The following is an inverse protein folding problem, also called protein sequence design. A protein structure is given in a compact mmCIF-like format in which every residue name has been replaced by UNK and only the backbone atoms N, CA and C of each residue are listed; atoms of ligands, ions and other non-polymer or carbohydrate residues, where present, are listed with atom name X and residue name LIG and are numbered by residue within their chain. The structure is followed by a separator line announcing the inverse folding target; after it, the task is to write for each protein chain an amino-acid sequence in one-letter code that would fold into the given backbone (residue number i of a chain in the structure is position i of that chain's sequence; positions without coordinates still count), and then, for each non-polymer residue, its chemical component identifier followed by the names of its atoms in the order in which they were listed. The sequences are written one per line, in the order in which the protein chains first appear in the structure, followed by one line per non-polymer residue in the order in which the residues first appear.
data_IF_774079669050
#
_entry.id   IF_774079669050
#
_cell.length_a   1.000
_cell.length_b   1.000
_cell.length_c   1.000
_cell.angle_alpha   90.00
_cell.angle_beta   90.00
_cell.angle_gamma   90.00
#
_symmetry.space_group_name_H-M   'P 1'
#
loop_
_entity.id
_entity.type
_entity.pdbx_description
1 polymer ?
#
# COMPACT_ATOMS: atom_id res chain seq x y z
N UNK A 1 16.69 -4.34 -0.40
CA UNK A 1 15.26 -3.48 -0.48
C UNK A 1 15.49 -2.26 0.60
N UNK A 2 15.55 -0.92 0.10
CA UNK A 2 15.29 0.39 0.83
C UNK A 2 13.97 0.83 0.38
N UNK A 3 13.34 1.39 1.66
CA UNK A 3 12.25 2.20 1.40
C UNK A 3 12.28 3.91 1.89
N UNK A 4 11.04 4.93 1.37
CA UNK A 4 11.42 6.55 2.02
C UNK A 4 11.50 6.16 3.01
N UNK A 5 11.03 5.80 4.49
CA UNK A 5 11.10 5.45 5.51
C UNK A 5 12.37 5.47 6.34
N UNK A 6 13.06 4.58 5.24
CA UNK A 6 14.55 4.38 6.20
C UNK A 6 15.84 5.58 5.97
N UNK A 7 15.12 6.67 5.33
CA UNK A 7 16.09 7.71 5.31
C UNK A 7 16.43 8.52 6.71
N UNK A 8 15.38 8.41 7.62
CA UNK A 8 15.52 9.01 9.13
C UNK A 8 16.68 8.12 9.56
N UNK A 9 16.74 6.72 9.79
CA UNK A 9 17.32 5.86 10.60
C UNK A 9 19.34 6.14 9.72
N UNK A 10 18.85 5.95 8.54
CA UNK A 10 19.78 6.51 7.51
C UNK A 10 20.78 7.22 7.70
N UNK A 11 19.87 8.23 7.64
CA UNK A 11 20.79 9.89 7.86
C UNK A 11 21.35 10.46 9.45
N UNK A 12 20.48 10.07 10.33
CA UNK A 12 21.27 10.28 11.58
C UNK A 12 22.35 9.44 11.88
N UNK A 13 22.60 7.73 11.33
CA UNK A 13 23.65 7.47 11.49
C UNK A 13 25.05 8.00 10.46
N UNK A 14 24.24 8.52 9.67
CA UNK A 14 25.69 9.14 8.79
C UNK A 14 25.96 10.20 9.40
N UNK A 15 24.95 10.78 10.04
CA UNK A 15 25.88 12.05 11.05
C UNK A 15 26.08 11.65 12.52
N UNK A 16 26.08 10.34 12.80
CA UNK A 16 26.79 9.93 14.29
C UNK A 16 25.66 10.09 15.31
N UNK A 17 24.48 10.20 15.03
CA UNK A 17 23.49 10.55 16.00
C UNK A 17 22.74 8.92 16.17
N UNK A 18 22.46 8.77 17.36
CA UNK A 18 21.69 7.20 18.03
C UNK A 18 20.19 7.30 17.64
N UNK A 19 19.64 6.23 16.75
CA UNK A 19 18.65 6.03 16.41
C UNK A 19 17.31 5.41 17.54
N UNK A 20 16.33 6.58 17.45
CA UNK A 20 15.18 6.43 18.56
C UNK A 20 14.72 4.73 18.45
N UNK A 21 14.25 4.21 19.45
CA UNK A 21 13.36 2.78 19.52
C UNK A 21 11.99 3.56 19.00
N UNK A 22 11.23 1.77 18.44
CA UNK A 22 9.89 1.80 18.15
C UNK A 22 9.33 2.71 16.59
N UNK A 23 10.57 2.89 15.33
CA UNK A 23 10.58 3.07 14.30
C UNK A 23 10.36 2.11 13.65
N UNK A 24 9.82 2.41 12.37
CA UNK A 24 9.79 1.83 11.14
C UNK A 24 11.03 1.83 10.03
N UNK A 25 12.00 2.45 10.54
CA UNK A 25 13.05 3.26 10.00
C UNK A 25 14.01 2.64 10.25
N UNK A 26 14.73 2.12 9.00
CA UNK A 26 15.88 0.93 9.31
C UNK A 26 17.09 1.79 8.93
N UNK A 27 18.50 1.78 9.36
CA UNK A 27 19.87 2.51 9.09
C UNK A 27 20.04 1.27 7.79
N UNK A 28 19.85 1.97 6.60
CA UNK A 28 20.58 1.58 5.44
C UNK A 28 22.41 1.38 4.88
N UNK A 29 23.09 2.83 5.45
CA UNK A 29 24.32 3.38 5.46
C UNK A 29 25.69 2.80 5.03
N UNK A 30 25.53 1.48 5.56
CA UNK A 30 26.62 0.70 5.52
C UNK A 30 26.20 -0.14 4.81
N UNK A 31 25.30 -0.47 4.23
CA UNK A 31 24.29 -1.18 2.85
C UNK A 31 24.84 -0.74 1.45
N UNK A 32 24.22 0.81 1.64
CA UNK A 32 25.02 2.13 0.87
C UNK A 32 25.97 2.02 0.11
N UNK A 33 27.19 1.78 1.40
CA UNK A 33 28.54 1.67 1.08
C UNK A 33 29.18 0.32 0.50
N UNK A 34 28.16 -0.30 0.27
CA UNK A 34 28.35 -2.06 -0.22
C UNK A 34 28.98 -2.78 1.18
N UNK A 35 28.90 -2.28 2.27
CA UNK A 35 29.93 -3.46 3.40
C UNK A 35 29.22 -4.00 3.50
N UNK A 36 27.95 -4.03 3.70
CA UNK A 36 26.98 -5.56 3.96
C UNK A 36 25.70 -5.45 3.23
N UNK A 37 24.92 -6.03 3.14
CA UNK A 37 23.69 -6.52 2.30
C UNK A 37 22.77 -5.63 3.13
N UNK A 38 21.89 -4.57 2.35
CA UNK A 38 20.68 -4.20 3.42
C UNK A 38 19.85 -5.14 3.89
N UNK A 39 19.73 -4.67 5.33
CA UNK A 39 19.22 -5.11 6.28
C UNK A 39 17.54 -5.36 5.97
N UNK A 40 17.26 -4.60 5.52
CA UNK A 40 15.40 -4.85 5.17
C UNK A 40 15.26 -5.88 4.26
N UNK A 41 14.42 -6.80 5.05
CA UNK A 41 13.50 -7.44 4.01
C UNK A 41 12.06 -7.67 4.31
N UNK A 42 11.12 -7.02 4.62
CA UNK A 42 10.51 -6.89 4.81
C UNK A 42 9.54 -5.11 4.61
N UNK A 43 8.11 -4.92 3.98
CA UNK A 43 8.08 -4.11 3.70
C UNK A 43 6.37 -3.70 3.65
N UNK A 44 5.68 -3.36 4.18
CA UNK A 44 3.94 -2.81 4.16
C UNK A 44 4.34 -1.71 3.24
N UNK A 45 3.38 -2.00 2.14
CA UNK A 45 3.21 -0.68 1.29
C UNK A 45 2.30 0.06 1.81
N UNK A 46 1.15 -0.35 1.89
CA UNK A 46 -0.23 0.51 2.77
C UNK A 46 -1.20 -1.12 3.29
N UNK A 47 -1.80 -0.68 4.25
CA UNK A 47 -3.19 -1.87 4.39
C UNK A 47 -4.12 -0.76 4.87
N UNK A 48 -5.15 -0.28 3.89
CA UNK A 48 -6.43 0.62 4.23
C UNK A 48 -7.37 -0.49 4.38
N UNK A 49 -7.96 -0.42 6.15
CA UNK A 49 -8.91 -1.20 6.62
C UNK A 49 -9.95 -1.45 5.88
N UNK A 50 -10.45 0.41 5.65
CA UNK A 50 -11.92 0.36 5.06
C UNK A 50 -11.90 0.00 3.45
N UNK A 51 -11.09 0.63 2.40
CA UNK A 51 -10.98 -0.14 1.54
C UNK A 51 -10.62 -1.92 1.30
N UNK A 52 -9.85 -2.41 2.52
CA UNK A 52 -9.63 -3.63 2.29
C UNK A 52 -8.70 -4.10 1.45
N UNK A 53 -7.93 -3.13 1.26
CA UNK A 53 -6.63 -3.05 -0.01
C UNK A 53 -5.28 -3.12 0.78
N UNK A 54 -4.23 -3.91 0.49
CA UNK A 54 -2.81 -3.77 0.94
C UNK A 54 -2.00 -4.27 -0.04
N UNK A 55 -0.60 -4.13 0.47
CA UNK A 55 0.24 -4.87 -0.08
C UNK A 55 1.21 -4.99 0.82
N UNK A 56 1.89 -6.41 0.93
CA UNK A 56 3.44 -6.68 1.58
C UNK A 56 4.24 -7.64 0.88
N UNK A 57 5.71 -7.24 0.97
CA UNK A 57 6.96 -7.76 0.22
C UNK A 57 7.57 -7.75 1.68
N UNK A 58 8.11 -9.65 1.30
CA UNK A 58 8.87 -9.97 1.91
C UNK A 58 9.86 -10.59 0.89
N UNK A 59 11.24 -10.43 1.47
CA UNK A 59 12.16 -10.62 0.42
C UNK A 59 12.05 -10.33 -1.27
N UNK A 60 11.74 -11.38 -1.78
CA UNK A 60 11.71 -11.09 -3.34
C UNK A 60 9.87 -11.54 -3.69
N UNK A 61 8.98 -11.89 -2.93
CA UNK A 61 7.68 -11.97 -3.15
C UNK A 61 7.02 -10.70 -3.02
N UNK A 62 5.92 -10.06 -3.05
CA UNK A 62 5.42 -9.24 -3.00
C UNK A 62 3.51 -9.79 -2.69
N UNK A 63 2.92 -9.85 -1.86
CA UNK A 63 1.25 -10.36 -1.61
C UNK A 63 0.63 -8.79 -1.97
N UNK A 64 -0.45 -8.77 -2.66
CA UNK A 64 -1.75 -7.82 -2.88
C UNK A 64 -2.56 -8.27 -2.41
N UNK A 65 -3.04 -7.39 -1.66
CA UNK A 65 -4.82 -7.98 -1.15
C UNK A 65 -6.18 -6.81 -1.54
N UNK A 66 -7.28 -7.44 -1.96
CA UNK A 66 -8.47 -6.56 -2.71
C UNK A 66 -8.31 -6.39 -3.76
N UNK A 67 -9.21 -5.59 -4.58
CA UNK A 67 -9.37 -5.57 -5.81
C UNK A 67 -8.36 -4.26 -6.30
N UNK A 68 -7.79 -4.28 -7.49
CA UNK A 68 -7.44 -3.34 -7.80
C UNK A 68 -7.93 -2.23 -8.85
N UNK A 69 -7.91 -0.89 -8.63
CA UNK A 69 -8.44 0.11 -9.38
C UNK A 69 -8.11 0.09 -10.38
N UNK A 70 -6.56 -0.37 -11.02
CA UNK A 70 -6.59 -0.65 -12.40
C UNK A 70 -4.94 -1.60 -12.12
N UNK A 71 -5.83 -2.36 -13.26
CA UNK A 71 -4.94 -4.21 -13.61
C UNK A 71 -4.27 -4.23 -14.69
N UNK A 72 -3.90 -2.76 -15.98
CA UNK A 72 -2.91 -2.45 -16.76
C UNK A 72 -1.78 -2.17 -16.92
N UNK A 73 -1.42 -2.64 -18.27
CA UNK A 73 -0.34 -2.07 -18.24
C UNK A 73 0.01 -0.78 -19.36
N UNK A 74 0.37 0.79 -18.72
CA UNK A 74 0.34 1.72 -19.30
C UNK A 74 2.16 2.07 -20.17
N UNK A 75 1.99 2.02 -21.80
CA UNK A 75 3.52 2.09 -22.27
C UNK A 75 3.38 2.91 -22.62
N UNK A 76 4.57 3.28 -22.64
CA UNK A 76 5.08 5.07 -22.56
C UNK A 76 4.31 5.25 -24.23
N UNK A 77 3.71 6.42 -24.42
CA UNK A 77 3.28 6.81 -25.90
C UNK A 77 4.38 6.66 -27.06
N UNK A 78 4.40 5.35 -27.92
CA UNK A 78 5.25 5.68 -28.65
C UNK A 78 5.25 7.03 -29.32
N UNK A 79 6.47 7.37 -29.55
CA UNK A 79 6.83 8.88 -30.62
C UNK A 79 5.41 9.47 -30.76
N UNK A 80 5.51 10.54 -29.42
CA UNK A 80 5.04 11.80 -29.75
C UNK A 80 3.59 12.17 -30.16
N UNK A 81 3.07 11.53 -31.07
CA UNK A 81 1.79 11.30 -31.97
C UNK A 81 0.61 10.88 -31.00
N UNK A 82 0.22 11.41 -30.20
CA UNK A 82 -1.15 10.94 -29.22
C UNK A 82 -1.61 9.54 -28.71
N UNK A 83 -0.68 9.79 -27.74
CA UNK A 83 -0.96 8.93 -26.19
C UNK A 83 -2.48 8.99 -27.03
N UNK A 84 -3.09 7.73 -26.92
CA UNK A 84 -4.84 7.46 -26.39
C UNK A 84 -5.25 7.76 -25.73
N UNK A 85 -5.76 9.34 -25.73
CA UNK A 85 -6.91 9.48 -24.58
C UNK A 85 -7.89 8.84 -24.19
N UNK A 86 -8.01 8.01 -24.80
CA UNK A 86 -8.90 6.89 -25.13
C UNK A 86 -8.67 5.54 -24.54
N UNK A 87 -7.24 5.62 -23.76
CA UNK A 87 -6.81 4.34 -22.88
C UNK A 87 -6.40 5.15 -21.48
N UNK A 88 -7.31 6.26 -21.25
CA UNK A 88 -7.80 6.49 -20.03
C UNK A 88 -9.22 6.99 -20.30
N UNK A 89 -10.36 5.35 -20.54
CA UNK A 89 -11.05 5.03 -19.56
C UNK A 89 -11.07 5.17 -18.37
N UNK A 90 -10.39 6.02 -17.46
CA UNK A 90 -10.89 6.70 -16.44
C UNK A 90 -12.30 6.50 -16.55
N UNK A 91 -12.91 5.75 -15.61
CA UNK A 91 -13.97 5.42 -15.19
C UNK A 91 -14.32 6.75 -14.21
N UNK A 92 -15.15 7.79 -15.07
CA UNK A 92 -15.09 9.13 -14.68
C UNK A 92 -14.75 9.52 -12.86
N UNK A 93 -13.73 10.02 -12.98
CA UNK A 93 -13.40 10.22 -11.42
C UNK A 93 -13.65 11.44 -10.73
N UNK A 94 -14.69 12.00 -12.12
CA UNK A 94 -15.24 13.60 -11.49
C UNK A 94 -17.21 12.92 -10.92
N UNK A 95 -17.12 11.54 -10.46
CA UNK A 95 -18.38 10.88 -9.75
C UNK A 95 -17.34 10.48 -8.56
N UNK A 96 -16.95 11.26 -7.71
CA UNK A 96 -16.74 11.01 -6.04
C UNK A 96 -18.23 11.38 -5.82
N UNK A 97 -19.30 10.58 -5.78
CA UNK A 97 -20.64 10.98 -5.68
C UNK A 97 -20.53 10.06 -3.94
N UNK A 98 -20.67 10.98 -3.03
CA UNK A 98 -20.56 10.24 -1.76
C UNK A 98 -21.82 9.66 -1.31
N UNK A 99 -22.71 9.44 -2.87
CA UNK A 99 -24.63 9.19 -2.80
C UNK A 99 -24.29 7.59 -3.14
N UNK A 100 -23.35 7.35 -3.76
CA UNK A 100 -23.24 5.83 -4.86
C UNK A 100 -22.16 4.78 -4.31
N UNK A 101 -22.41 4.63 -2.94
CA UNK A 101 -21.91 3.40 -2.23
C UNK A 101 -22.33 2.09 -2.72
N UNK A 102 -23.05 2.09 -4.12
CA UNK A 102 -23.98 0.83 -4.49
C UNK A 102 -23.26 -0.14 -5.43
N UNK A 103 -22.15 0.52 -5.99
CA UNK A 103 -21.42 -0.43 -7.28
C UNK A 103 -20.27 -1.04 -6.71
N UNK A 104 -19.96 -1.16 -5.05
CA UNK A 104 -19.46 -1.63 -4.43
C UNK A 104 -19.90 -2.83 -4.01
N UNK A 105 -20.23 -4.45 -4.03
CA UNK A 105 -20.47 -5.36 -3.12
C UNK A 105 -19.57 -5.26 -2.44
N UNK A 106 -19.46 -4.62 -1.30
CA UNK A 106 -18.55 -4.92 -0.25
C UNK A 106 -18.20 -6.55 -0.22
N UNK A 107 -17.12 -6.41 0.25
CA UNK A 107 -16.03 -8.01 0.87
C UNK A 107 -17.39 -8.47 2.09
N UNK A 108 -17.57 -9.74 1.91
CA UNK A 108 -18.43 -10.47 3.14
C UNK A 108 -18.08 -9.82 4.85
N UNK A 109 -16.33 -9.46 4.79
CA UNK A 109 -16.01 -8.82 5.61
C UNK A 109 -16.07 -6.95 5.81
N UNK A 110 -15.83 -6.37 6.78
CA UNK A 110 -16.33 -5.06 6.89
C UNK A 110 -14.67 -4.74 7.45
N UNK A 111 -13.47 -5.48 8.32
CA UNK A 111 -12.38 -4.97 8.72
C UNK A 111 -11.32 -5.87 8.23
N UNK A 112 -9.73 -5.96 8.50
CA UNK A 112 -8.96 -6.55 8.17
C UNK A 112 -9.27 -7.67 9.89
N UNK A 113 -9.76 -7.06 10.87
CA UNK A 113 -9.99 -7.38 12.17
C UNK A 113 -10.73 -8.49 11.89
N UNK A 114 -11.98 -8.20 10.60
CA UNK A 114 -13.21 -9.14 10.57
C UNK A 114 -12.93 -10.60 9.89
N UNK A 115 -11.51 -9.93 9.28
CA UNK A 115 -11.36 -11.05 8.03
C UNK A 115 -10.61 -12.17 8.72
N UNK A 116 -9.48 -11.23 9.71
CA UNK A 116 -8.92 -12.27 10.53
C UNK A 116 -9.06 -13.22 11.32
N UNK A 117 -10.31 -13.15 12.09
CA UNK A 117 -11.10 -13.85 12.73
C UNK A 117 -11.30 -14.90 11.83
N UNK A 118 -11.25 -15.22 10.81
CA UNK A 118 -11.42 -16.31 9.74
C UNK A 118 -9.72 -17.25 9.96
N UNK A 119 -9.87 -18.30 9.46
CA UNK A 119 -8.60 -19.23 9.45
C UNK A 119 -7.62 -18.67 8.61
N UNK A 120 -6.36 -18.88 8.27
CA UNK A 120 -5.77 -17.98 6.62
C UNK A 120 -5.73 -19.36 6.03
N UNK A 121 -5.88 -20.48 6.36
CA UNK A 121 -6.17 -21.92 5.09
C UNK A 121 -7.53 -21.33 4.33
N UNK A 122 -8.81 -21.05 4.77
CA UNK A 122 -10.05 -20.70 5.06
C UNK A 122 -9.90 -19.62 3.98
N UNK A 123 -9.30 -18.22 4.29
CA UNK A 123 -9.70 -17.35 3.81
C UNK A 123 -8.52 -17.62 1.99
N UNK A 124 -7.28 -18.16 1.76
CA UNK A 124 -6.90 -18.64 1.31
C UNK A 124 -8.02 -19.76 -0.21
N UNK A 125 -8.33 -20.40 0.95
CA UNK A 125 -9.36 -21.81 -0.06
C UNK A 125 -10.69 -21.10 -0.11
N UNK A 126 -11.33 -20.15 0.00
CA UNK A 126 -12.69 -19.29 -0.21
C UNK A 126 -12.78 -17.99 -0.70
N UNK A 127 -11.08 -17.66 -0.42
CA UNK A 127 -11.06 -16.41 -1.51
C UNK A 127 -11.80 -15.29 -0.84
N UNK A 128 -12.14 -14.50 0.24
CA UNK A 128 -13.41 -13.54 0.60
C UNK A 128 -12.85 -11.85 0.26
N UNK A 129 -11.06 -12.34 -0.02
CA UNK A 129 -10.75 -11.40 -0.34
C UNK A 129 -10.20 -11.54 -1.97
N UNK A 130 -9.64 -10.80 -2.89
CA UNK A 130 -8.80 -11.04 -3.88
C UNK A 130 -7.17 -11.36 -3.52
N UNK A 131 -6.65 -12.39 -3.60
CA UNK A 131 -4.94 -12.49 -3.39
C UNK A 131 -4.26 -12.52 -4.58
N UNK A 132 -3.52 -11.93 -4.39
CA UNK A 132 -1.98 -11.96 -5.71
C UNK A 132 -0.87 -11.80 -5.13
N UNK A 133 0.01 -12.96 -5.85
CA UNK A 133 1.26 -13.15 -5.39
C UNK A 133 2.41 -12.72 -6.56
N UNK A 134 3.34 -12.21 -6.63
CA UNK A 134 4.00 -11.74 -7.19
C UNK A 134 5.87 -12.43 -6.84
N UNK A 135 6.66 -12.47 -7.50
CA UNK A 135 8.03 -13.09 -6.96
C UNK A 135 8.66 -11.57 -8.13
N UNK A 136 8.85 -10.82 -7.50
CA UNK A 136 9.41 -9.70 -7.88
C UNK A 136 11.07 -9.69 -8.28
N UNK A 137 11.92 -10.63 -8.38
CA UNK A 137 12.99 -11.09 -8.91
C UNK A 137 13.27 -11.35 -10.18
N UNK A 138 11.82 -12.57 -10.18
CA UNK A 138 11.62 -13.23 -11.19
C UNK A 138 10.89 -12.26 -12.32
N UNK A 139 9.75 -11.68 -12.12
CA UNK A 139 8.66 -10.82 -12.22
C UNK A 139 8.66 -9.52 -12.10
N UNK A 140 9.53 -8.54 -12.29
CA UNK A 140 9.22 -7.22 -11.85
C UNK A 140 8.12 -6.52 -12.67
N UNK A 141 7.49 -6.70 -13.28
CA UNK A 141 6.42 -6.44 -14.30
C UNK A 141 4.88 -7.21 -13.46
N UNK A 142 5.24 -8.27 -12.29
CA UNK A 142 4.13 -8.68 -11.59
C UNK A 142 3.03 -8.85 -12.70
N UNK A 143 3.33 -10.03 -13.89
CA UNK A 143 2.17 -10.46 -14.88
C UNK A 143 1.56 -11.33 -14.52
N UNK A 144 2.89 -12.54 -13.83
CA UNK A 144 2.49 -13.47 -13.56
C UNK A 144 2.17 -14.04 -11.87
N UNK A 145 0.56 -14.00 -11.82
CA UNK A 145 -0.09 -14.32 -10.24
C UNK A 145 0.83 -15.70 -9.98
N UNK A 146 1.35 -16.02 -8.75
CA UNK A 146 2.08 -17.37 -8.16
C UNK A 146 0.95 -17.63 -6.85
N UNK A 147 -0.26 -17.06 -6.63
CA UNK A 147 -0.90 -17.66 -5.08
C UNK A 147 -1.54 -18.49 -5.25
N UNK A 148 -2.00 -19.28 -6.28
CA UNK A 148 -2.55 -20.71 -6.59
C UNK A 148 -1.10 -21.80 -6.35
N UNK A 149 -0.25 -21.58 -6.91
CA UNK A 149 1.13 -22.34 -7.39
C UNK A 149 2.54 -22.00 -6.16
N UNK A 150 1.83 -21.48 -5.24
CA UNK A 150 2.83 -21.39 -3.97
C UNK A 150 2.28 -20.98 -3.04
N UNK A 151 1.20 -21.77 -2.05
CA UNK A 151 0.07 -21.61 -1.49
C UNK A 151 0.70 -21.44 0.23
N UNK A 152 1.80 -21.66 0.39
CA UNK A 152 2.81 -21.87 1.78
C UNK A 152 3.64 -20.55 1.89
N UNK A 153 3.75 -20.18 0.63
CA UNK A 153 4.73 -18.33 0.47
C UNK A 153 3.47 -17.66 0.72
N UNK A 154 2.09 -17.96 -0.30
CA UNK A 154 1.15 -16.83 0.23
C UNK A 154 0.43 -17.20 2.00
N UNK A 155 0.65 -17.95 2.52
CA UNK A 155 0.36 -18.51 3.92
C UNK A 155 0.82 -17.54 4.84
N UNK A 156 2.63 -17.75 4.38
CA UNK A 156 3.41 -17.27 5.21
C UNK A 156 3.44 -15.74 5.32
N UNK A 157 2.95 -15.01 4.27
CA UNK A 157 2.99 -13.54 4.28
C UNK A 157 1.80 -12.84 4.49
N UNK A 158 0.68 -13.63 4.26
CA UNK A 158 -0.67 -13.47 4.85
C UNK A 158 -0.68 -13.43 6.53
N UNK A 159 -0.10 -14.41 7.13
CA UNK A 159 0.43 -14.27 8.36
C UNK A 159 1.09 -13.11 9.12
N UNK A 160 1.90 -12.63 8.29
CA UNK A 160 2.47 -11.18 8.76
C UNK A 160 1.52 -9.65 8.49
N UNK A 161 1.24 -10.22 7.39
CA UNK A 161 -0.03 -9.13 7.14
C UNK A 161 -1.16 -9.29 8.50
N UNK A 162 -1.56 -10.33 8.88
CA UNK A 162 -2.49 -10.33 9.97
C UNK A 162 -1.64 -9.83 11.22
N UNK A 163 -0.48 -10.36 11.00
CA UNK A 163 0.50 -9.64 12.66
C UNK A 163 0.79 -8.26 12.83
N UNK A 164 0.77 -7.84 11.54
CA UNK A 164 0.65 -6.04 11.30
C UNK A 164 -0.75 -5.25 11.60
N UNK A 165 -1.71 -5.86 10.66
CA UNK A 165 -3.28 -5.44 10.70
C UNK A 165 -3.35 -5.40 11.56
N UNK A 166 -3.54 -6.46 12.85
CA UNK A 166 -3.74 -6.41 14.14
C UNK A 166 -2.58 -4.73 14.93
N UNK A 167 -2.02 -4.23 14.40
CA UNK A 167 -1.50 -3.61 15.25
C UNK A 167 -1.74 -1.94 14.96
N UNK A 168 -2.68 -2.20 13.11
CA UNK A 168 -3.22 -0.90 13.02
C UNK A 168 -3.87 0.38 14.22
N UNK A 169 -3.32 1.53 14.23
CA UNK A 169 -4.65 2.42 14.41
C UNK A 169 -5.57 2.84 13.42
N UNK A 170 -6.78 3.39 13.92
CA UNK A 170 -7.90 3.76 12.69
C UNK A 170 -7.24 4.92 12.31
N UNK A 171 -8.00 5.03 11.55
CA UNK A 171 -7.76 5.88 10.34
C UNK A 171 -8.26 6.91 10.65
N UNK A 172 -7.60 7.71 10.71
CA UNK A 172 -8.27 9.85 11.32
C UNK A 172 -8.70 10.67 9.82
N UNK A 173 -9.77 9.89 9.80
CA UNK A 173 -10.55 11.16 8.42
C UNK A 173 -11.44 12.09 8.77
N UNK A 174 -10.55 13.31 8.63
CA UNK A 174 -11.30 14.24 8.78
C UNK A 174 -12.07 14.68 8.07
N UNK A 175 -13.46 15.69 7.89
CA UNK A 175 -14.06 16.22 6.82
C UNK A 175 -13.00 17.32 6.43
N UNK A 176 -13.50 18.12 5.31
CA UNK A 176 -13.19 19.16 4.90
C UNK A 176 -13.79 20.60 6.09
N UNK A 177 -12.63 21.22 6.80
CA UNK A 177 -13.28 22.35 7.75
C UNK A 177 -13.62 23.98 6.53
N UNK A 178 -14.44 24.18 6.75
CA UNK A 178 -15.26 25.33 5.62
C UNK A 178 -14.11 26.18 5.98
N UNK A 179 -13.52 26.71 7.46
CA UNK A 179 -12.46 27.93 8.07
C UNK A 179 -11.46 27.59 7.09
N UNK A 180 -11.05 26.67 6.52
CA UNK A 180 -10.21 26.28 5.74
C UNK A 180 -10.12 26.77 4.16
N UNK A 181 -11.22 27.19 3.64
CA UNK A 181 -11.82 27.75 2.22
C UNK A 181 -10.66 29.38 2.16
N UNK A 182 -9.77 28.91 1.37
CA UNK A 182 -8.75 30.13 0.90
C UNK A 182 -9.72 31.95 0.90
N UNK A 183 -10.96 31.51 0.43
CA UNK A 183 -11.83 32.57 0.10
C UNK A 183 -11.65 33.73 1.44
N UNK A 184 -11.36 32.93 3.02
CA UNK A 184 -11.36 33.29 3.92
C UNK A 184 -10.12 33.77 4.68
N UNK A 185 -9.34 33.47 3.60
CA UNK A 185 -7.22 34.13 3.56
C UNK A 185 -6.86 34.80 2.79
N UNK A 186 -7.62 36.02 2.06
CA UNK A 186 -7.03 36.42 1.04
C UNK A 186 -6.68 35.82 0.05
N UNK A 187 -7.79 34.45 -0.73
CA UNK A 187 -7.79 33.50 -1.42
C UNK A 187 -5.77 32.59 -1.67
N UNK A 188 -5.39 32.12 -0.43
CA UNK A 188 -4.41 31.68 -0.44
C UNK A 188 -4.33 30.78 0.75
N UNK A 189 -3.86 29.53 0.58
CA UNK A 189 -3.84 28.34 1.35
C UNK A 189 -2.94 28.95 2.98
N UNK A 190 -3.67 29.12 4.04
CA UNK A 190 -3.12 29.30 5.32
C UNK A 190 -3.26 28.25 6.78
N UNK A 191 -2.10 28.35 7.30
CA UNK A 191 -2.56 27.19 8.85
C UNK A 191 -3.78 27.74 9.81
N UNK A 192 -4.15 27.09 10.67
CA UNK A 192 -4.90 27.59 11.78
C UNK A 192 -6.47 27.52 11.93
N UNK A 193 -6.88 26.58 10.93
CA UNK A 193 -8.35 26.76 10.30
C UNK A 193 -8.91 25.18 11.42
N UNK A 194 -8.08 23.89 11.62
CA UNK A 194 -8.51 22.82 12.07
C UNK A 194 -7.67 23.09 13.77
N UNK A 195 -9.12 22.82 14.49
CA UNK A 195 -9.57 22.98 15.85
C UNK A 195 -10.12 21.97 16.61
#
# INVERSE_FOLDING_TARGET
LIHVSDWYATLLSAAGGEIPEGLDSINQWDALLGKVKAPRDTLIYNLDDKAQKGAMRVGDYKLVLGDQVFNGWVYPPEDNTTAPLDLLEYDNIDDYDEGDITRWELPTVRSFAELFEIDIDEIIEKEPIKLFLFNLKDDPNEHKDLSKRHPGILKDILQRVKDEALKIVPADVCGNDEKGDPKHWGNIWSPGWCS
#
